data_IF_579838205995
#
_entry.id   IF_579838205995
#
_cell.length_a   1.000
_cell.length_b   1.000
_cell.length_c   1.000
_cell.angle_alpha   90.00
_cell.angle_beta   90.00
_cell.angle_gamma   90.00
#
_symmetry.space_group_name_H-M   'P 1'
#
loop_
_entity.id
_entity.type
_entity.pdbx_description
1 polymer ?
#
# COMPACT_ATOMS: atom_id res chain seq x y z
N UNK A 1 16.77 -37.99 17.87
CA UNK A 1 16.28 -37.78 17.90
C UNK A 1 16.24 -36.84 16.69
N UNK A 2 16.18 -37.04 16.82
CA UNK A 2 16.06 -36.11 16.01
C UNK A 2 15.53 -35.54 15.96
N UNK A 3 15.58 -35.16 16.16
CA UNK A 3 14.48 -34.63 15.78
C UNK A 3 14.72 -33.31 15.73
N UNK A 4 14.83 -33.27 15.30
CA UNK A 4 14.80 -32.42 14.99
C UNK A 4 14.75 -31.73 14.16
N UNK A 5 14.95 -32.21 13.88
CA UNK A 5 15.40 -31.19 13.45
C UNK A 5 14.99 -30.57 12.37
N UNK A 6 13.94 -30.18 11.79
CA UNK A 6 14.09 -29.73 11.08
C UNK A 6 13.25 -29.29 11.37
N UNK A 7 12.60 -28.71 10.92
CA UNK A 7 12.18 -27.99 10.70
C UNK A 7 11.32 -27.48 10.41
N UNK A 8 11.68 -27.18 8.82
CA UNK A 8 11.21 -26.48 8.40
C UNK A 8 10.88 -24.87 8.97
N UNK A 9 9.60 -24.38 8.25
CA UNK A 9 9.57 -22.93 8.74
C UNK A 9 9.77 -23.20 10.20
N UNK A 10 9.35 -23.61 10.99
CA UNK A 10 9.67 -23.51 12.65
C UNK A 10 10.79 -23.30 13.28
N UNK A 11 12.42 -23.92 12.22
CA UNK A 11 13.23 -23.93 12.54
C UNK A 11 13.70 -22.56 13.01
N UNK A 12 15.54 -23.09 13.10
CA UNK A 12 16.08 -21.62 13.24
C UNK A 12 16.32 -20.56 12.38
N UNK A 13 15.47 -20.83 10.50
CA UNK A 13 15.66 -20.50 9.40
C UNK A 13 14.89 -18.97 10.35
N UNK A 14 14.23 -19.41 11.04
CA UNK A 14 12.95 -18.01 11.59
C UNK A 14 13.56 -16.83 12.00
N UNK A 15 15.04 -17.10 12.40
CA UNK A 15 16.11 -16.09 12.86
C UNK A 15 16.27 -14.93 11.70
N UNK A 16 16.34 -15.46 10.93
CA UNK A 16 16.62 -14.94 9.65
C UNK A 16 15.35 -14.52 8.89
N UNK A 17 13.97 -15.18 8.93
CA UNK A 17 12.60 -14.71 8.76
C UNK A 17 12.16 -13.09 9.13
N UNK A 18 10.78 -12.70 8.48
CA UNK A 18 10.51 -11.42 9.11
C UNK A 18 9.78 -11.88 9.81
N UNK A 19 9.55 -11.06 10.94
CA UNK A 19 8.74 -11.14 11.92
C UNK A 19 7.52 -9.82 12.23
N UNK A 20 6.90 -10.26 12.70
CA UNK A 20 5.30 -9.47 12.74
C UNK A 20 5.90 -7.91 12.67
N UNK A 21 7.09 -7.74 13.84
CA UNK A 21 7.46 -6.26 14.41
C UNK A 21 8.34 -5.96 13.77
N UNK A 22 9.33 -6.89 12.57
CA UNK A 22 9.55 -6.04 11.81
C UNK A 22 8.58 -5.41 10.59
N UNK A 23 7.80 -5.71 10.45
CA UNK A 23 6.42 -5.65 9.53
C UNK A 23 6.48 -4.38 9.64
N UNK A 24 5.96 -4.03 11.24
CA UNK A 24 5.16 -2.81 12.04
C UNK A 24 6.10 -1.47 12.08
N UNK A 25 7.48 -1.97 12.25
CA UNK A 25 8.49 -0.83 12.48
C UNK A 25 9.27 -0.41 11.37
N UNK A 26 9.31 0.98 10.46
CA UNK A 26 9.55 1.10 9.52
C UNK A 26 11.01 1.36 9.47
N UNK A 27 11.71 1.36 10.26
CA UNK A 27 13.24 1.44 10.87
C UNK A 27 14.12 0.32 10.90
N UNK A 28 13.67 -0.88 10.73
CA UNK A 28 13.52 -1.99 11.07
C UNK A 28 13.97 -3.01 9.96
N UNK A 29 13.64 -2.13 8.81
CA UNK A 29 13.34 -2.36 7.64
C UNK A 29 14.56 -2.95 6.45
N UNK A 30 15.45 -3.35 6.85
CA UNK A 30 16.60 -3.02 5.86
C UNK A 30 16.68 -4.10 5.52
N UNK A 31 16.44 -5.71 6.04
CA UNK A 31 16.84 -6.78 6.41
C UNK A 31 15.62 -7.17 5.75
N UNK A 32 14.33 -6.92 5.65
CA UNK A 32 13.25 -8.20 5.68
C UNK A 32 11.86 -7.50 4.67
N UNK A 33 11.81 -5.96 4.14
CA UNK A 33 11.37 -5.29 3.82
C UNK A 33 11.85 -4.00 2.95
N UNK A 34 11.37 -4.38 1.35
CA UNK A 34 11.74 -3.22 0.28
C UNK A 34 10.65 -1.77 0.20
N UNK A 35 10.53 -1.60 1.39
CA UNK A 35 9.08 -0.80 0.86
C UNK A 35 9.30 0.03 2.10
N UNK A 36 9.10 1.53 1.83
CA UNK A 36 9.08 2.73 2.67
C UNK A 36 7.91 2.53 3.89
N UNK A 37 8.18 1.80 5.52
CA UNK A 37 7.10 2.21 6.39
C UNK A 37 6.31 3.27 6.38
N UNK A 38 6.61 4.54 5.93
CA UNK A 38 5.70 5.70 6.18
C UNK A 38 5.19 5.79 4.74
N UNK A 39 5.54 5.35 3.68
CA UNK A 39 4.66 5.55 2.50
C UNK A 39 3.79 4.28 2.81
N UNK A 40 4.44 3.10 3.35
CA UNK A 40 3.09 2.28 3.82
C UNK A 40 1.85 2.24 4.19
N UNK A 41 1.90 3.05 5.51
CA UNK A 41 1.05 3.71 6.57
C UNK A 41 0.07 4.73 6.37
N UNK A 42 0.97 5.82 5.04
CA UNK A 42 0.53 6.47 4.18
C UNK A 42 -0.79 6.03 3.42
N UNK A 43 -0.43 5.07 3.03
CA UNK A 43 -0.84 4.64 1.81
C UNK A 43 -2.43 3.75 2.02
N UNK A 44 -2.14 2.99 3.10
CA UNK A 44 -2.89 2.36 3.89
C UNK A 44 -4.24 3.10 4.47
N UNK A 45 -3.80 4.49 4.92
CA UNK A 45 -4.48 5.49 5.82
C UNK A 45 -5.82 5.79 4.36
N UNK A 46 -5.12 5.94 3.32
CA UNK A 46 -5.42 6.82 2.53
C UNK A 46 -6.15 6.39 1.89
N UNK A 47 -5.89 4.94 1.21
CA UNK A 47 -7.02 3.92 0.16
C UNK A 47 -7.95 3.41 1.45
N UNK A 48 -7.79 3.35 2.56
CA UNK A 48 -8.94 2.82 3.48
C UNK A 48 -10.53 3.33 2.75
N UNK A 49 -10.23 4.48 2.59
CA UNK A 49 -11.94 5.33 1.68
C UNK A 49 -12.64 4.44 1.00
N UNK A 50 -12.17 3.13 0.55
CA UNK A 50 -12.86 2.03 -0.45
C UNK A 50 -12.39 0.63 0.08
N UNK A 51 -12.82 -0.27 0.29
CA UNK A 51 -12.92 -1.98 1.02
C UNK A 51 -11.94 -1.88 -0.02
N UNK A 52 -10.57 -2.36 0.50
CA UNK A 52 -9.17 -3.02 0.59
C UNK A 52 -9.40 -4.60 -0.16
N UNK A 53 -8.96 -4.78 -1.65
CA UNK A 53 -9.31 -6.59 -1.28
C UNK A 53 -7.71 -7.17 -1.57
N UNK A 54 -6.72 -6.28 -1.63
CA UNK A 54 -5.81 -6.73 -1.78
C UNK A 54 -4.17 -6.35 -1.02
N UNK A 55 -3.69 -6.46 0.36
CA UNK A 55 -2.70 -5.75 0.37
C UNK A 55 -1.15 -6.76 0.79
N UNK A 56 -0.16 -6.04 -0.01
CA UNK A 56 0.94 -7.09 -0.18
C UNK A 56 2.28 -6.04 0.64
N UNK A 57 2.26 -6.41 2.04
CA UNK A 57 3.57 -5.20 2.42
C UNK A 57 4.85 -5.45 2.28
N UNK A 58 5.23 -6.90 1.53
CA UNK A 58 6.58 -7.37 0.91
C UNK A 58 6.82 -7.00 -0.59
N UNK A 59 5.42 -6.72 -1.12
CA UNK A 59 5.86 -6.64 -2.19
C UNK A 59 5.13 -5.02 -2.21
N UNK A 60 4.86 -4.39 -1.65
CA UNK A 60 4.41 -2.78 -1.67
C UNK A 60 2.93 -2.65 -2.26
N UNK A 61 2.53 -3.61 -2.02
CA UNK A 61 0.92 -3.49 -3.48
C UNK A 61 -0.23 -3.45 -2.39
N UNK A 62 -0.98 -2.31 -2.71
CA UNK A 62 -2.37 -1.82 -2.23
C UNK A 62 -3.56 -1.97 -3.08
N UNK A 63 -4.57 -3.15 -3.20
CA UNK A 63 -5.58 -2.80 -4.00
C UNK A 63 -7.07 -2.10 -3.67
N UNK A 64 -7.52 -1.39 -4.03
CA UNK A 64 -8.87 -1.39 -3.39
C UNK A 64 -9.79 -2.64 -3.98
N UNK A 65 -11.11 -2.75 -3.77
CA UNK A 65 -12.34 -2.39 -4.62
C UNK A 65 -13.01 -1.25 -5.34
N UNK A 66 -14.23 -1.51 -6.21
CA UNK A 66 -14.54 -0.36 -6.71
C UNK A 66 -15.07 0.02 -5.88
N UNK A 67 -15.34 1.63 -5.89
CA UNK A 67 -15.99 2.78 -4.63
C UNK A 67 -16.80 3.43 -5.54
N UNK A 68 -17.55 3.70 -5.20
CA UNK A 68 -18.54 5.14 -6.03
C UNK A 68 -18.51 6.21 -5.04
N UNK A 69 -17.86 7.19 -5.43
CA UNK A 69 -17.78 8.76 -4.50
C UNK A 69 -19.22 8.82 -4.58
N UNK A 70 -19.84 9.73 -3.75
CA UNK A 70 -21.60 10.33 -3.93
C UNK A 70 -21.21 11.67 -4.36
N UNK A 71 -20.08 11.93 -4.51
CA UNK A 71 -20.49 13.50 -5.48
C UNK A 71 -19.94 13.50 -6.81
N UNK A 72 -19.74 12.40 -7.16
CA UNK A 72 -19.68 12.43 -8.54
C UNK A 72 -20.24 10.37 -9.21
N UNK A 73 -21.73 11.55 -9.69
CA UNK A 73 -22.70 10.12 -10.41
C UNK A 73 -22.25 9.31 -11.59
N UNK A 74 -22.71 8.43 -11.34
CA UNK A 74 -22.76 6.97 -11.89
C UNK A 74 -21.23 6.99 -12.57
N UNK A 75 -20.25 6.95 -11.59
CA UNK A 75 -18.53 6.86 -11.67
C UNK A 75 -18.68 5.90 -10.44
N UNK A 76 -17.58 4.86 -10.98
CA UNK A 76 -16.87 4.22 -9.99
C UNK A 76 -15.12 4.16 -9.96
N UNK A 77 -14.92 3.99 -9.17
CA UNK A 77 -13.05 4.04 -9.05
C UNK A 77 -12.49 2.76 -8.61
N UNK A 78 -11.19 2.24 -9.09
CA UNK A 78 -10.38 1.40 -8.30
C UNK A 78 -8.74 1.81 -8.13
N UNK A 79 -8.35 1.83 -6.86
CA UNK A 79 -7.50 2.86 -7.00
C UNK A 79 -6.41 1.35 -6.52
N UNK A 80 -4.94 1.64 -7.29
CA UNK A 80 -3.75 0.40 -6.72
C UNK A 80 -2.48 1.56 -6.36
N UNK A 81 -1.96 1.29 -5.07
CA UNK A 81 -0.98 1.95 -4.70
C UNK A 81 0.56 1.24 -5.30
N UNK A 82 1.38 1.33 -5.25
CA UNK A 82 2.58 0.99 -5.50
C UNK A 82 3.64 1.34 -4.85
N UNK A 83 3.78 0.76 -3.71
CA UNK A 83 5.09 1.42 -3.23
C UNK A 83 6.61 0.69 -3.82
N UNK A 84 7.20 1.46 -3.87
CA UNK A 84 8.59 1.11 -4.97
C UNK A 84 9.73 0.95 -4.37
N UNK A 85 10.27 1.52 -3.28
CA UNK A 85 11.55 2.01 -2.71
C UNK A 85 11.17 1.88 -1.09
N UNK A 86 12.40 1.60 -0.33
CA UNK A 86 12.65 1.15 0.96
C UNK A 86 12.83 2.62 0.91
N UNK A 87 13.15 4.37 0.63
CA UNK A 87 13.57 5.30 1.33
C UNK A 87 11.77 5.98 1.02
N UNK A 88 12.06 7.37 2.00
CA UNK A 88 11.02 7.87 1.68
C UNK A 88 11.18 9.12 0.05
N UNK A 89 10.58 8.92 -0.84
CA UNK A 89 11.19 9.47 -1.81
C UNK A 89 9.66 9.81 -2.66
N UNK A 90 9.84 10.67 -3.29
CA UNK A 90 8.61 11.39 -3.93
C UNK A 90 8.45 10.58 -5.07
N UNK A 91 9.58 9.66 -5.89
CA UNK A 91 9.51 8.57 -6.59
C UNK A 91 9.21 7.36 -6.40
N UNK A 92 8.91 7.43 -5.05
CA UNK A 92 8.74 5.94 -4.26
C UNK A 92 7.26 5.45 -4.17
N UNK A 93 6.58 5.92 -4.69
CA UNK A 93 5.01 5.85 -4.49
C UNK A 93 4.42 5.74 -5.81
N UNK A 94 3.68 4.96 -6.54
CA UNK A 94 2.84 5.16 -7.87
C UNK A 94 1.52 4.74 -7.98
N UNK A 95 0.76 5.57 -8.08
CA UNK A 95 -0.77 5.33 -7.59
C UNK A 95 -1.62 5.35 -9.21
N UNK A 96 -1.91 4.37 -9.51
CA UNK A 96 -2.93 4.04 -10.76
C UNK A 96 -5.07 3.92 -9.99
N UNK A 97 -5.40 4.91 -11.06
CA UNK A 97 -7.11 5.15 -10.62
C UNK A 97 -7.46 4.38 -12.28
N UNK A 98 -8.30 3.43 -11.51
CA UNK A 98 -9.29 2.60 -13.11
C UNK A 98 -10.45 3.51 -12.74
N UNK A 99 -10.96 4.01 -13.45
CA UNK A 99 -12.71 4.30 -13.65
C UNK A 99 -13.55 4.04 -14.80
N UNK A 100 -14.92 3.45 -13.93
CA UNK A 100 -15.82 2.91 -15.08
C UNK A 100 -16.72 3.95 -14.87
N UNK A 101 -17.84 4.34 -15.93
CA UNK A 101 -19.09 5.18 -15.72
C UNK A 101 -20.21 4.30 -15.83
N UNK A 102 -20.95 4.41 -15.41
CA UNK A 102 -22.36 3.57 -15.61
C UNK A 102 -22.71 4.46 -16.81
N UNK A 103 -23.56 3.88 -17.69
CA UNK A 103 -24.70 4.21 -18.57
C UNK A 103 -25.73 3.31 -19.02
N UNK A 104 -26.74 3.24 -18.88
CA UNK A 104 -28.15 2.41 -18.81
C UNK A 104 -27.91 0.94 -18.11
N UNK A 105 -27.51 1.13 -16.63
CA UNK A 105 -27.37 0.67 -15.89
C UNK A 105 -25.98 -0.77 -16.32
N UNK A 106 -25.50 -0.48 -16.81
CA UNK A 106 -23.87 -1.12 -17.28
C UNK A 106 -22.61 -0.20 -17.26
N UNK A 107 -21.71 -0.83 -16.40
CA UNK A 107 -20.49 -0.25 -16.25
C UNK A 107 -19.78 -0.13 -17.61
N UNK A 108 -19.04 0.77 -18.17
CA UNK A 108 -18.35 1.25 -19.28
C UNK A 108 -17.22 0.51 -19.45
N UNK A 109 -16.42 0.45 -20.60
CA UNK A 109 -14.98 -0.18 -20.04
C UNK A 109 -14.24 0.90 -19.24
N UNK A 110 -13.22 0.06 -18.84
CA UNK A 110 -12.52 0.65 -18.03
C UNK A 110 -11.22 1.89 -18.81
N UNK A 111 -10.98 3.17 -17.86
CA UNK A 111 -9.81 3.66 -18.77
C UNK A 111 -9.53 4.50 -17.12
N UNK A 112 -8.62 5.07 -17.22
CA UNK A 112 -7.64 5.59 -16.59
C UNK A 112 -7.60 7.38 -15.78
N UNK A 113 -7.39 7.28 -14.63
CA UNK A 113 -7.49 8.44 -14.49
C UNK A 113 -6.29 9.49 -14.03
N UNK A 114 -5.59 9.77 -14.83
CA UNK A 114 -3.93 10.31 -14.47
C UNK A 114 -3.51 11.49 -13.48
N UNK A 115 -5.08 12.11 -13.54
CA UNK A 115 -5.24 13.83 -12.64
C UNK A 115 -5.29 13.25 -10.89
N UNK A 116 -5.84 12.02 -11.37
CA UNK A 116 -6.45 11.90 -9.64
C UNK A 116 -5.43 11.22 -9.04
N UNK A 117 -4.60 10.33 -9.91
CA UNK A 117 -3.55 9.25 -9.53
C UNK A 117 -2.54 10.19 -8.73
N UNK A 118 -2.51 11.52 -9.47
CA UNK A 118 -1.32 12.16 -8.92
C UNK A 118 -1.28 12.89 -7.71
N UNK A 119 -2.77 13.35 -7.28
CA UNK A 119 -3.30 13.78 -6.54
C UNK A 119 -3.10 12.90 -5.21
N UNK A 120 -3.52 11.76 -5.37
CA UNK A 120 -3.32 10.53 -4.44
C UNK A 120 -1.95 10.43 -3.98
N UNK A 121 -1.43 9.99 -5.24
CA UNK A 121 0.17 10.23 -4.65
C UNK A 121 0.76 10.95 -3.89
N UNK A 122 0.74 12.49 -4.00
CA UNK A 122 1.02 13.61 -3.24
C UNK A 122 0.53 13.78 -1.79
N UNK A 123 -0.78 13.13 -1.90
CA UNK A 123 -1.74 12.85 -0.56
C UNK A 123 -0.82 11.85 0.39
N UNK A 124 -0.42 10.90 -0.11
CA UNK A 124 0.61 9.78 0.50
C UNK A 124 1.65 10.29 0.97
N UNK A 125 2.16 11.33 -0.12
CA UNK A 125 3.71 11.66 0.28
C UNK A 125 3.50 12.44 1.33
N UNK A 126 2.27 13.64 1.30
CA UNK A 126 2.57 14.60 2.46
C UNK A 126 2.05 13.83 3.91
N UNK A 127 1.47 12.69 3.61
CA UNK A 127 0.78 12.28 4.82
C UNK A 127 2.03 11.49 5.87
N UNK A 128 2.96 10.67 4.73
CA UNK A 128 4.19 9.91 4.68
C UNK A 128 5.18 10.58 5.30
N UNK A 129 5.24 12.00 5.03
CA UNK A 129 6.04 12.93 4.92
C UNK A 129 5.88 13.28 6.74
N UNK A 130 4.77 13.60 6.94
CA UNK A 130 4.16 14.20 8.60
C UNK A 130 4.41 12.57 9.61
N UNK A 131 3.82 11.91 8.92
CA UNK A 131 4.69 10.56 10.31
C UNK A 131 6.15 10.66 10.37
N UNK A 132 6.67 10.20 9.01
CA UNK A 132 8.33 10.95 9.57
C UNK A 132 8.48 11.94 10.40
N UNK A 133 8.37 13.29 10.22
CA UNK A 133 8.24 14.08 11.32
C UNK A 133 7.64 13.70 12.54
N UNK A 134 6.93 13.83 12.60
CA UNK A 134 5.98 12.99 14.10
C UNK A 134 6.99 12.30 15.17
N UNK A 135 7.91 11.47 13.98
CA UNK A 135 8.62 10.13 14.60
C UNK A 135 10.17 10.76 15.24
N UNK A 136 10.48 11.86 14.36
CA UNK A 136 11.28 12.40 14.46
C UNK A 136 11.39 13.31 16.33
N UNK A 137 10.13 13.71 16.67
CA UNK A 137 10.11 14.83 17.79
C UNK A 137 10.00 14.04 19.02
N UNK A 138 9.69 12.97 19.25
CA UNK A 138 9.39 11.94 20.36
C UNK A 138 10.57 11.66 20.91
#
# INVERSE_FOLDING_TARGET
>A
TGEVKNPGIFSKDRDKGISLGDLLNPQSSESSINVNGFLWRASLNILSIAPLISTDALGGTIITDWYVNKNVKNTRIKIMAFIKTSELRSDGISVKVHVQKLKNGIYTETYTDDKLASQIENNILNEARNYRINSLTK
#
